data_IF_317363864336
#
_entry.id   IF_317363864336
#
_cell.length_a   1.000
_cell.length_b   1.000
_cell.length_c   1.000
_cell.angle_alpha   90.00
_cell.angle_beta   90.00
_cell.angle_gamma   90.00
#
_symmetry.space_group_name_H-M   'P 1'
#
loop_
_entity.id
_entity.type
_entity.pdbx_description
1 polymer ?
#
# COMPACT_ATOMS: atom_id res chain seq x y z
N UNK A 1 4.88 -6.42 5.87
CA UNK A 1 4.56 -5.27 5.22
C UNK A 1 3.14 -4.63 6.30
N UNK A 2 2.56 -5.18 7.03
CA UNK A 2 1.15 -4.39 7.71
C UNK A 2 2.26 -3.13 8.74
N UNK A 3 3.47 -3.56 8.79
CA UNK A 3 4.20 -2.47 9.85
C UNK A 3 4.54 -0.89 8.82
N UNK A 4 4.84 -1.67 7.66
CA UNK A 4 5.13 -0.52 6.75
C UNK A 4 4.09 0.28 6.23
N UNK A 5 3.07 -0.43 5.98
CA UNK A 5 1.56 0.63 6.09
C UNK A 5 1.91 1.54 7.05
N UNK A 6 1.13 1.11 7.79
CA UNK A 6 1.58 2.16 9.15
C UNK A 6 2.36 3.30 9.30
N UNK A 7 3.74 2.39 9.24
CA UNK A 7 4.77 3.82 8.91
C UNK A 7 4.58 4.76 7.91
N UNK A 8 4.13 4.25 6.95
CA UNK A 8 4.00 5.19 5.42
C UNK A 8 2.95 6.30 6.28
N UNK A 9 1.50 5.68 6.27
CA UNK A 9 0.63 5.95 7.07
C UNK A 9 1.08 7.48 7.98
N UNK A 10 2.14 7.27 8.76
CA UNK A 10 2.15 8.32 9.87
C UNK A 10 3.24 9.16 9.11
N UNK A 11 3.93 8.77 8.25
CA UNK A 11 4.85 9.75 7.41
C UNK A 11 4.12 11.08 6.60
N UNK A 12 2.83 10.58 6.43
CA UNK A 12 2.16 11.31 5.93
C UNK A 12 1.06 12.12 6.40
N UNK A 13 0.36 11.32 7.38
CA UNK A 13 -0.65 12.13 8.45
C UNK A 13 0.07 13.29 9.51
N UNK A 14 1.51 12.63 10.08
CA UNK A 14 2.46 14.11 10.84
C UNK A 14 2.82 14.73 10.17
N UNK A 15 4.44 13.98 9.77
CA UNK A 15 5.45 14.95 9.05
C UNK A 15 6.45 14.04 8.20
N UNK A 16 7.07 13.98 7.44
CA UNK A 16 8.61 13.08 7.31
C UNK A 16 9.91 14.17 7.75
N UNK A 17 9.91 14.08 6.89
CA UNK A 17 11.09 15.41 7.44
C UNK A 17 10.92 17.26 7.82
N UNK A 18 10.25 17.66 6.83
CA UNK A 18 10.10 19.11 6.50
C UNK A 18 8.72 19.23 7.30
N UNK A 19 7.95 20.62 8.05
CA UNK A 19 7.22 20.56 9.07
C UNK A 19 6.47 21.21 7.90
N UNK A 20 5.16 20.70 8.28
CA UNK A 20 4.26 21.06 7.14
C UNK A 20 2.88 20.27 7.53
N UNK A 21 1.68 20.57 6.24
CA UNK A 21 0.43 20.17 7.12
C UNK A 21 0.22 18.74 7.13
N UNK A 22 -0.53 17.68 7.68
CA UNK A 22 -0.46 16.58 7.82
C UNK A 22 -1.25 16.24 6.21
N UNK A 23 -1.00 15.07 5.65
CA UNK A 23 -1.72 14.56 4.54
C UNK A 23 -2.36 13.29 4.55
N UNK A 24 -3.72 13.30 3.97
CA UNK A 24 -4.49 12.46 4.41
C UNK A 24 -4.30 10.91 4.16
N UNK A 25 -3.94 10.12 4.92
CA UNK A 25 -3.77 9.00 4.56
C UNK A 25 -3.75 7.13 5.98
N UNK A 26 -4.19 6.14 5.38
CA UNK A 26 -4.93 5.35 6.07
C UNK A 26 -4.11 3.94 5.85
N UNK A 27 -3.22 3.41 7.08
CA UNK A 27 -3.20 2.15 6.52
C UNK A 27 -4.28 1.29 7.02
N UNK A 28 -5.17 0.58 6.57
CA UNK A 28 -6.00 -0.78 6.18
C UNK A 28 -5.92 -1.84 7.19
N UNK A 29 -4.17 -2.13 8.13
CA UNK A 29 -3.73 -3.09 8.92
C UNK A 29 -3.76 -2.80 10.41
N UNK A 30 -4.72 -1.75 10.98
CA UNK A 30 -4.74 -1.13 12.61
C UNK A 30 -5.88 -1.42 12.83
N UNK A 31 -7.07 -1.39 12.25
CA UNK A 31 -8.83 -1.69 13.05
C UNK A 31 -8.45 -3.40 13.29
N UNK A 32 -8.45 -3.67 14.29
CA UNK A 32 -8.75 -4.93 14.85
C UNK A 32 -9.59 -5.10 14.34
N UNK A 33 -10.93 -4.96 15.12
CA UNK A 33 -12.48 -5.08 15.08
C UNK A 33 -13.00 -5.40 13.31
N UNK A 34 -12.77 -4.30 12.38
CA UNK A 34 -12.86 -4.12 11.07
C UNK A 34 -11.90 -5.68 10.46
N UNK A 35 -10.57 -5.81 10.64
CA UNK A 35 -9.74 -6.86 10.50
C UNK A 35 -10.53 -8.50 11.04
N UNK A 36 -11.08 -8.61 12.35
CA UNK A 36 -11.40 -10.14 12.78
C UNK A 36 -12.87 -9.92 12.43
N UNK A 37 -13.99 -8.53 12.06
CA UNK A 37 -15.37 -9.25 11.84
C UNK A 37 -15.25 -9.45 10.45
N UNK A 38 -14.47 -9.05 9.54
CA UNK A 38 -14.82 -9.57 8.10
C UNK A 38 -13.54 -10.68 7.67
N UNK A 39 -12.93 -10.89 8.98
CA UNK A 39 -12.42 -12.73 8.47
C UNK A 39 -13.20 -13.36 8.98
N UNK A 40 -13.85 -13.71 9.89
CA UNK A 40 -14.99 -14.25 10.67
C UNK A 40 -16.13 -14.38 9.90
N UNK A 41 -16.74 -13.35 9.20
CA UNK A 41 -17.76 -13.21 8.93
C UNK A 41 -17.98 -13.69 7.27
N UNK A 42 -16.78 -13.35 6.46
CA UNK A 42 -16.07 -13.85 4.77
C UNK A 42 -15.05 -14.58 5.01
N UNK A 43 -14.08 -13.74 4.78
CA UNK A 43 -12.53 -14.40 4.74
C UNK A 43 -11.66 -13.46 5.07
N UNK A 44 -10.35 -14.10 5.62
CA UNK A 44 -9.27 -13.18 5.72
C UNK A 44 -8.68 -13.16 3.91
N UNK A 45 -9.04 -12.75 3.40
CA UNK A 45 -8.73 -12.31 2.02
C UNK A 45 -9.84 -11.29 1.69
N UNK A 46 -10.70 -11.34 2.13
CA UNK A 46 -11.41 -9.96 1.83
C UNK A 46 -11.10 -8.76 2.91
N UNK A 47 -10.08 -8.88 3.77
CA UNK A 47 -9.95 -8.04 4.75
C UNK A 47 -8.94 -6.67 4.39
N UNK A 48 -8.70 -6.70 3.23
CA UNK A 48 -8.35 -4.83 2.47
C UNK A 48 -9.32 -4.80 1.71
N UNK A 49 -9.59 -5.75 0.86
CA UNK A 49 -10.81 -5.32 -0.22
C UNK A 49 -12.70 -4.96 -0.10
N UNK A 50 -12.99 -4.92 1.21
CA UNK A 50 -13.93 -4.69 1.79
C UNK A 50 -13.89 -3.06 2.29
N UNK A 51 -12.74 -2.48 2.85
CA UNK A 51 -12.51 -1.49 3.03
C UNK A 51 -12.44 -0.34 2.01
N UNK A 52 -11.60 -0.86 0.93
CA UNK A 52 -11.21 -0.03 -0.45
C UNK A 52 -12.63 -0.16 -0.96
N UNK A 53 -12.97 -0.93 -0.45
CA UNK A 53 -14.60 -0.59 -1.49
C UNK A 53 -15.61 0.36 -0.93
N UNK A 54 -15.76 0.23 0.25
CA UNK A 54 -16.49 1.55 1.09
C UNK A 54 -15.63 2.92 1.29
N UNK A 55 -14.46 2.74 1.47
CA UNK A 55 -14.01 4.24 1.87
C UNK A 55 -12.87 4.41 0.07
N UNK A 56 -12.69 3.78 -0.46
CA UNK A 56 -12.08 4.50 -1.82
C UNK A 56 -12.60 5.18 -2.64
N UNK A 57 -12.53 5.90 -3.23
CA UNK A 57 -12.60 7.29 -4.28
C UNK A 57 -12.04 6.93 -5.39
N UNK A 58 -12.39 7.20 -6.68
CA UNK A 58 -11.13 7.75 -7.71
C UNK A 58 -10.61 8.32 -8.01
N UNK A 59 -9.69 8.85 -6.97
CA UNK A 59 -8.11 9.76 -7.58
C UNK A 59 -7.52 9.14 -5.95
N UNK A 60 -7.98 8.52 -5.35
CA UNK A 60 -7.18 7.88 -4.00
C UNK A 60 -6.10 7.01 -4.58
N UNK A 61 -5.22 6.71 -4.03
CA UNK A 61 -4.13 6.03 -4.31
C UNK A 61 -4.32 4.73 -3.20
N UNK A 62 -4.25 3.15 -3.72
CA UNK A 62 -3.47 1.88 -3.08
C UNK A 62 -2.39 1.98 -2.81
N UNK A 63 -1.91 1.86 -1.74
CA UNK A 63 -0.42 1.06 -2.08
C UNK A 63 -0.51 -0.12 -1.51
N UNK A 64 0.05 -1.12 -2.07
CA UNK A 64 -0.06 -2.78 -1.86
C UNK A 64 1.12 -3.01 -1.77
N UNK A 65 1.77 -3.82 -0.65
CA UNK A 65 2.76 -4.06 0.20
C UNK A 65 2.44 -6.05 0.24
N UNK A 66 3.25 -6.68 -0.52
CA UNK A 66 3.63 -8.13 -0.59
C UNK A 66 4.97 -8.52 -0.78
N UNK A 67 6.02 -8.94 -0.29
CA UNK A 67 7.31 -9.24 -0.23
C UNK A 67 7.49 -10.23 -1.34
N UNK A 68 6.29 -11.15 -1.56
CA UNK A 68 6.37 -11.98 -2.33
C UNK A 68 5.39 -12.09 -3.65
N UNK A 69 4.35 -11.16 -3.37
CA UNK A 69 3.46 -11.01 -4.65
C UNK A 69 2.66 -11.70 -4.51
N UNK A 70 2.03 -12.76 -3.31
CA UNK A 70 0.86 -13.67 -3.81
C UNK A 70 0.21 -13.91 -2.77
N UNK A 71 0.65 -12.68 -2.01
CA UNK A 71 -1.05 -12.18 -0.74
C UNK A 71 -2.30 -12.19 -1.49
N UNK A 72 -2.98 -12.95 -1.70
CA UNK A 72 -4.45 -12.89 -2.22
C UNK A 72 -5.52 -11.69 -1.20
N UNK A 73 -5.31 -11.06 -0.20
CA UNK A 73 -6.08 -10.43 0.34
C UNK A 73 -5.26 -8.40 -0.37
N UNK A 74 -4.08 -8.62 -0.41
CA UNK A 74 -3.35 -7.50 -1.42
C UNK A 74 -3.82 -7.47 -3.11
N UNK A 75 -3.77 -9.02 -3.62
CA UNK A 75 -4.52 -8.88 -4.97
C UNK A 75 -6.07 -8.30 -4.86
N UNK A 76 -6.39 -8.76 -4.15
CA UNK A 76 -8.52 -8.66 -4.22
C UNK A 76 -8.23 -6.97 -3.77
N UNK A 77 -7.61 -6.31 -2.83
CA UNK A 77 -7.56 -5.26 -2.41
C UNK A 77 -7.18 -4.47 -3.61
N UNK A 78 -6.35 -4.57 -4.32
CA UNK A 78 -6.06 -4.21 -5.67
C UNK A 78 -7.29 -3.83 -7.20
N UNK A 79 -8.05 -5.12 -7.13
CA UNK A 79 -9.26 -5.57 -7.97
C UNK A 79 -10.23 -4.59 -7.67
N UNK A 80 -10.58 -4.19 -6.34
CA UNK A 80 -11.26 -3.62 -5.66
C UNK A 80 -10.88 -1.85 -5.76
N UNK A 81 -9.53 -1.59 -5.83
CA UNK A 81 -9.23 -0.48 -6.19
C UNK A 81 -9.56 -0.04 -7.40
N UNK A 82 -8.90 -0.97 -8.68
CA UNK A 82 -9.86 -0.61 -10.15
C UNK A 82 -11.36 -0.77 -10.08
N UNK A 83 -11.91 -1.36 -9.12
CA UNK A 83 -13.74 -1.47 -9.24
C UNK A 83 -14.04 0.12 -8.63
N UNK A 84 -13.18 0.98 -8.18
CA UNK A 84 -13.48 2.33 -7.68
C UNK A 84 -12.55 3.13 -8.33
N UNK A 85 -11.81 2.86 -9.80
CA UNK A 85 -11.27 4.17 -10.32
C UNK A 85 -10.29 4.21 -9.94
N UNK A 86 -9.70 3.67 -8.67
CA UNK A 86 -8.31 4.14 -7.94
C UNK A 86 -7.20 3.17 -8.74
N UNK A 87 -5.59 4.25 -8.59
CA UNK A 87 -4.54 3.80 -8.83
C UNK A 87 -4.05 3.06 -7.99
N UNK A 88 -2.84 2.47 -8.28
CA UNK A 88 -2.46 1.51 -7.30
C UNK A 88 -0.95 1.73 -7.86
N UNK A 89 -0.14 1.86 -6.54
CA UNK A 89 1.60 1.39 -6.58
C UNK A 89 1.25 0.38 -5.63
N UNK A 90 2.92 -0.50 -5.75
CA UNK A 90 2.81 -1.86 -5.55
C UNK A 90 4.27 -1.88 -5.06
N UNK A 91 4.60 -2.30 -3.91
CA UNK A 91 5.90 -2.84 -3.18
C UNK A 91 5.99 -4.49 -3.14
N UNK A 92 6.44 -4.84 -4.26
CA UNK A 92 6.58 -6.15 -4.35
C UNK A 92 8.19 -6.99 -4.23
N UNK A 93 8.04 -8.18 -4.29
CA UNK A 93 9.40 -8.98 -4.27
C UNK A 93 9.73 -10.52 -5.13
N UNK A 94 10.56 -10.37 -5.35
CA UNK A 94 11.33 -12.08 -6.35
C UNK A 94 10.73 -11.83 -7.55
N UNK A 95 9.57 -12.31 -7.89
CA UNK A 95 9.52 -12.32 -9.60
C UNK A 95 8.47 -11.45 -9.71
N UNK A 96 7.68 -10.98 -8.80
CA UNK A 96 6.78 -9.92 -8.44
C UNK A 96 4.60 -11.12 -7.98
N UNK A 97 5.27 -12.31 -8.40
CA UNK A 97 4.37 -13.42 -7.35
C UNK A 97 2.90 -12.70 -8.87
N UNK A 98 1.50 -13.47 -8.13
CA UNK A 98 0.53 -12.99 -8.80
C UNK A 98 0.13 -11.97 -8.81
N UNK A 99 0.58 -10.69 -8.10
CA UNK A 99 0.33 -9.28 -8.02
C UNK A 99 0.86 -8.49 -9.84
N UNK A 100 1.70 -8.92 -10.27
CA UNK A 100 2.71 -8.74 -11.22
C UNK A 100 1.38 -8.92 -12.55
N UNK A 101 0.05 -9.56 -12.53
CA UNK A 101 -0.55 -10.25 -13.33
C UNK A 101 -1.89 -9.14 -13.29
N UNK A 102 -2.05 -8.38 -12.06
CA UNK A 102 -3.32 -7.85 -11.76
C UNK A 102 -3.15 -6.20 -11.84
N UNK A 103 -2.35 -5.68 -12.33
CA UNK A 103 -1.57 -4.56 -12.43
C UNK A 103 -2.69 -4.09 -13.93
N UNK A 104 -3.09 -3.00 -14.27
CA UNK A 104 -3.29 -2.24 -15.14
C UNK A 104 -1.72 -1.07 -15.78
N UNK A 105 -2.47 -0.65 -16.57
CA UNK A 105 -1.28 0.07 -17.47
C UNK A 105 -1.04 1.37 -16.53
N UNK A 106 -1.70 2.56 -16.08
CA UNK A 106 -1.61 3.13 -14.90
C UNK A 106 -0.61 2.74 -13.80
N UNK A 107 -0.79 1.89 -13.37
CA UNK A 107 -0.35 0.95 -11.82
C UNK A 107 0.95 1.32 -12.06
N UNK A 108 1.75 1.24 -11.18
CA UNK A 108 2.92 1.39 -10.50
C UNK A 108 3.50 0.01 -9.44
N UNK A 109 4.10 -1.04 -10.16
CA UNK A 109 5.09 -1.54 -9.19
C UNK A 109 6.58 -1.45 -9.43
N UNK A 110 6.84 -1.43 -8.15
CA UNK A 110 8.19 -1.51 -7.89
C UNK A 110 8.64 -2.75 -7.02
N UNK A 111 9.22 -3.12 -7.74
CA UNK A 111 9.79 -4.94 -7.35
C UNK A 111 11.30 -4.69 -6.82
N UNK A 112 11.60 -5.75 -5.77
CA UNK A 112 12.96 -5.80 -5.20
C UNK A 112 13.11 -7.45 -5.68
N UNK A 113 14.23 -7.41 -6.42
CA UNK A 113 14.39 -8.45 -7.18
C UNK A 113 15.31 -9.49 -6.39
N UNK A 114 14.90 -9.96 -5.05
CA UNK A 114 15.44 -10.58 -4.12
C UNK A 114 14.71 -11.78 -3.51
N UNK A 115 15.21 -13.04 -2.94
CA UNK A 115 14.48 -13.94 -2.11
C UNK A 115 14.27 -14.24 -1.39
N UNK A 116 15.28 -13.25 -0.69
CA UNK A 116 15.24 -12.90 0.88
C UNK A 116 14.17 -12.44 1.60
N UNK A 117 12.97 -12.65 2.18
CA UNK A 117 11.93 -11.80 2.78
C UNK A 117 12.28 -10.64 3.27
N UNK A 118 13.63 -10.82 4.70
CA UNK A 118 14.34 -9.40 5.04
C UNK A 118 14.50 -8.70 4.47
N UNK A 119 15.52 -9.05 3.00
CA UNK A 119 16.20 -8.01 2.28
C UNK A 119 15.22 -7.09 1.49
N UNK A 120 13.76 -8.02 0.90
CA UNK A 120 13.25 -7.14 0.43
C UNK A 120 12.25 -6.03 1.17
N UNK A 121 11.86 -6.37 2.46
CA UNK A 121 11.29 -5.26 3.20
C UNK A 121 12.22 -4.36 3.82
N UNK A 122 13.66 -4.73 4.00
CA UNK A 122 14.80 -3.55 4.30
C UNK A 122 14.81 -2.27 3.00
N UNK A 123 14.44 -3.08 2.11
CA UNK A 123 14.44 -2.30 0.25
C UNK A 123 12.95 -1.67 0.30
N UNK A 124 12.04 -2.42 0.98
CA UNK A 124 10.47 -1.87 1.05
C UNK A 124 10.46 -0.18 1.83
N UNK A 125 11.45 -0.69 3.04
CA UNK A 125 11.32 0.80 4.28
C UNK A 125 12.64 1.92 2.99
N UNK A 126 12.87 1.48 2.37
CA UNK A 126 14.06 2.64 1.94
C UNK A 126 13.08 3.43 0.96
N UNK A 127 12.27 2.46 0.34
CA UNK A 127 11.15 2.86 -1.45
C UNK A 127 10.08 3.59 -0.69
N UNK A 128 9.56 3.66 0.54
CA UNK A 128 8.96 4.02 1.58
C UNK A 128 9.52 5.52 2.06
N UNK A 129 10.49 5.33 2.54
CA UNK A 129 11.25 7.03 2.90
C UNK A 129 11.28 7.67 1.68
N UNK A 130 12.21 7.23 0.12
CA UNK A 130 11.86 7.81 -0.97
C UNK A 130 10.47 8.29 -1.47
N UNK A 131 9.40 7.65 -1.43
CA UNK A 131 8.08 8.09 -1.63
C UNK A 131 7.68 9.47 -0.81
N UNK A 132 8.07 9.25 0.28
CA UNK A 132 7.80 10.20 1.51
C UNK A 132 8.19 11.64 0.83
N UNK A 133 9.59 11.73 0.56
CA UNK A 133 10.52 12.96 0.25
C UNK A 133 9.59 13.40 -1.45
N UNK A 134 9.68 12.62 -1.92
CA UNK A 134 8.94 12.67 -3.45
C UNK A 134 7.72 13.54 -2.95
N UNK A 135 6.59 13.26 -2.53
CA UNK A 135 5.26 13.42 -2.34
C UNK A 135 5.83 15.12 -1.58
N UNK A 136 6.54 14.96 -1.02
CA UNK A 136 6.52 16.29 0.02
C UNK A 136 7.19 17.44 -1.40
N UNK A 137 8.22 16.68 -1.69
CA UNK A 137 8.89 17.94 -2.43
C UNK A 137 7.41 18.07 -4.03
N UNK A 138 7.03 17.16 -4.44
CA UNK A 138 6.11 17.59 -5.55
C UNK A 138 5.03 18.25 -5.18
N UNK A 139 4.50 18.41 -3.74
CA UNK A 139 3.54 18.72 -3.24
C UNK A 139 3.55 20.35 -2.33
N UNK A 140 4.93 20.10 -2.48
CA UNK A 140 5.23 21.61 -1.30
C UNK A 140 6.18 22.24 -1.67
N UNK A 141 7.36 21.49 -2.71
CA UNK A 141 8.29 22.13 -3.33
C UNK A 141 9.74 21.97 -2.38
N UNK A 142 11.05 22.63 -3.17
CA UNK A 142 11.82 22.17 -2.18
C UNK A 142 12.42 23.34 -1.44
N UNK A 143 12.26 23.30 0.32
CA UNK A 143 12.34 24.42 1.05
C UNK A 143 14.03 23.87 0.97
#
# INVERSE_FOLDING_TARGET
SAADAQHFSSELLNRFEMERPGLPAMALTTDSSTLTSISNDYAYEEIFSKQVRALGKSRDILLGISTSGNSDNVIRAITAAHDRGMRVVALTGCDGGRMADAFDEDDVEIRVPATRTARIQEVHLVVIHCLCDLIDTALLGNT
#
